data_IF_658294821510
#
_entry.id   IF_658294821510
#
_cell.length_a   1.000
_cell.length_b   1.000
_cell.length_c   1.000
_cell.angle_alpha   90.00
_cell.angle_beta   90.00
_cell.angle_gamma   90.00
#
_symmetry.space_group_name_H-M   'P 1'
#
loop_
_entity.id
_entity.type
_entity.pdbx_description
1 polymer ?
#
# COMPACT_ATOMS: atom_id res chain seq x y z
N UNK A 1 -24.16 42.25 50.27
CA UNK A 1 -23.99 40.91 51.61
C UNK A 1 -25.10 40.31 51.77
N UNK A 2 -25.66 39.38 51.58
CA UNK A 2 -26.38 38.02 51.79
C UNK A 2 -27.44 37.91 50.70
N UNK A 3 -28.07 37.38 50.32
CA UNK A 3 -28.18 36.02 50.46
C UNK A 3 -29.51 35.18 50.62
N UNK A 4 -29.73 34.03 49.17
CA UNK A 4 -31.31 33.22 49.15
C UNK A 4 -32.17 33.58 49.87
N UNK A 5 -33.16 32.94 49.03
CA UNK A 5 -33.46 31.63 48.76
C UNK A 5 -34.51 31.68 47.56
N UNK A 6 -35.38 30.89 46.87
CA UNK A 6 -36.27 30.40 46.14
C UNK A 6 -36.26 30.08 45.00
N UNK A 7 -36.19 28.55 44.11
CA UNK A 7 -36.64 27.46 44.40
C UNK A 7 -36.70 26.29 43.45
N UNK A 8 -36.62 24.80 43.87
CA UNK A 8 -36.60 23.85 42.99
C UNK A 8 -36.85 23.58 41.52
N UNK A 9 -36.44 22.80 40.47
CA UNK A 9 -37.28 21.86 39.87
C UNK A 9 -35.59 20.50 39.18
N UNK A 10 -36.17 19.74 40.06
CA UNK A 10 -35.68 18.09 39.44
C UNK A 10 -35.26 17.54 38.01
N UNK A 11 -34.10 17.29 38.18
CA UNK A 11 -33.78 17.05 36.34
C UNK A 11 -32.88 16.42 36.77
N UNK A 12 -33.16 14.46 36.76
CA UNK A 12 -32.98 13.48 36.80
C UNK A 12 -31.80 13.33 35.36
N UNK A 13 -30.48 12.90 35.27
CA UNK A 13 -30.09 12.57 33.90
C UNK A 13 -29.94 11.13 33.63
N UNK A 14 -30.31 10.77 32.76
CA UNK A 14 -29.88 9.38 32.64
C UNK A 14 -29.04 9.01 31.44
N UNK A 15 -29.10 8.15 31.09
CA UNK A 15 -27.47 7.26 30.28
C UNK A 15 -26.90 7.62 29.30
N UNK A 16 -25.69 7.81 29.37
CA UNK A 16 -24.93 8.37 28.47
C UNK A 16 -24.14 7.03 27.49
N UNK A 17 -24.80 6.97 25.68
CA UNK A 17 -24.67 6.08 25.04
C UNK A 17 -23.27 5.98 25.11
N UNK A 18 -23.14 4.26 25.37
CA UNK A 18 -21.37 4.09 24.94
C UNK A 18 -21.37 3.44 23.46
N UNK A 19 -20.21 3.74 22.92
CA UNK A 19 -19.75 3.52 21.66
C UNK A 19 -19.62 1.92 22.59
N UNK A 20 -19.34 1.05 20.97
CA UNK A 20 -19.19 -0.53 21.01
C UNK A 20 -18.06 -0.57 21.26
N UNK A 21 -17.12 -1.61 21.68
CA UNK A 21 -15.63 -1.64 21.53
C UNK A 21 -15.54 -2.53 20.86
N UNK A 22 -13.92 -2.37 20.12
CA UNK A 22 -13.79 -2.90 18.47
C UNK A 22 -13.98 -4.14 18.79
N UNK A 23 -14.10 -4.85 18.00
CA UNK A 23 -14.03 -6.47 17.11
C UNK A 23 -12.60 -6.83 16.76
N UNK A 24 -11.45 -7.64 18.05
CA UNK A 24 -10.60 -7.76 17.12
C UNK A 24 -11.18 -8.93 16.41
N UNK A 25 -10.41 -8.80 15.17
CA UNK A 25 -10.33 -9.74 14.41
C UNK A 25 -9.50 -10.87 13.95
N UNK A 26 -10.13 -12.21 14.63
CA UNK A 26 -9.27 -13.22 15.02
C UNK A 26 -8.50 -14.18 13.53
N UNK A 27 -9.19 -13.38 12.20
CA UNK A 27 -8.33 -14.23 11.09
C UNK A 27 -6.98 -13.61 11.50
N UNK A 28 -6.68 -12.93 11.72
CA UNK A 28 -5.12 -12.26 11.34
C UNK A 28 -4.27 -13.03 12.40
N UNK A 29 -4.84 -13.37 13.34
CA UNK A 29 -4.42 -14.36 14.57
C UNK A 29 -3.65 -15.71 14.37
N UNK A 30 -3.85 -16.67 13.32
CA UNK A 30 -3.77 -17.83 12.84
C UNK A 30 -3.05 -17.38 11.78
N UNK A 31 -2.64 -16.33 10.78
CA UNK A 31 -1.60 -16.46 9.58
C UNK A 31 -0.30 -16.38 10.40
N UNK A 32 -0.12 -15.71 11.60
CA UNK A 32 0.87 -15.40 11.93
C UNK A 32 1.68 -16.79 12.64
N UNK A 33 1.32 -17.92 12.86
CA UNK A 33 1.72 -18.71 13.15
C UNK A 33 2.54 -19.84 12.21
N UNK A 34 2.43 -20.31 10.90
CA UNK A 34 2.84 -20.79 10.29
C UNK A 34 4.61 -20.67 9.39
N UNK A 35 4.93 -19.17 9.80
CA UNK A 35 6.51 -18.74 9.61
C UNK A 35 7.50 -18.99 10.55
N UNK A 36 7.23 -19.23 11.93
CA UNK A 36 7.81 -18.37 13.08
C UNK A 36 8.79 -19.73 13.41
N UNK A 37 10.16 -19.50 13.60
CA UNK A 37 10.85 -20.20 14.50
C UNK A 37 9.93 -20.71 15.81
N UNK A 38 10.34 -22.42 15.94
CA UNK A 38 10.14 -23.10 17.05
C UNK A 38 9.65 -21.99 18.64
N UNK A 39 10.78 -21.41 18.71
CA UNK A 39 10.66 -20.84 20.25
C UNK A 39 10.27 -19.61 20.30
N UNK A 40 9.21 -19.22 19.11
CA UNK A 40 7.99 -18.60 19.17
C UNK A 40 6.37 -18.93 19.23
N UNK A 41 6.46 -20.68 18.97
CA UNK A 41 5.03 -20.99 19.30
C UNK A 41 4.64 -21.25 20.54
N UNK A 42 5.78 -21.51 21.50
CA UNK A 42 5.70 -22.11 22.74
C UNK A 42 4.80 -20.69 23.67
N UNK A 43 4.54 -19.12 22.91
CA UNK A 43 3.91 -18.18 23.86
C UNK A 43 2.26 -18.13 23.81
N UNK A 44 2.14 -18.31 22.11
CA UNK A 44 0.63 -18.53 21.55
C UNK A 44 -0.23 -19.59 21.81
N UNK A 45 0.39 -21.20 22.33
CA UNK A 45 -0.15 -22.54 22.55
C UNK A 45 -1.61 -22.12 23.52
N UNK A 46 -1.58 -21.79 24.80
CA UNK A 46 -2.24 -21.41 25.42
C UNK A 46 -3.61 -21.22 25.90
N UNK A 47 -4.18 -20.03 24.64
CA UNK A 47 -5.18 -19.27 24.27
C UNK A 47 -6.17 -19.92 23.76
N UNK A 48 -6.10 -20.50 22.63
CA UNK A 48 -7.42 -20.79 21.62
C UNK A 48 -7.88 -22.21 21.05
N UNK A 49 -9.03 -22.91 21.79
CA UNK A 49 -9.64 -23.94 21.42
C UNK A 49 -11.16 -23.20 20.96
N UNK A 50 -11.33 -23.75 19.71
CA UNK A 50 -12.80 -24.21 19.71
C UNK A 50 -13.65 -24.78 19.04
N UNK A 51 -14.25 -25.65 19.30
CA UNK A 51 -15.29 -26.50 18.82
C UNK A 51 -15.65 -26.53 17.48
N UNK A 52 -15.88 -27.46 16.42
CA UNK A 52 -16.63 -27.26 14.93
C UNK A 52 -17.88 -27.30 14.97
N UNK A 53 -18.36 -26.37 13.97
CA UNK A 53 -19.90 -27.20 13.77
C UNK A 53 -20.17 -26.32 12.01
N UNK A 54 -20.44 -27.61 11.41
CA UNK A 54 -20.83 -26.99 9.95
C UNK A 54 -21.85 -27.27 9.84
N UNK A 55 -22.21 -26.71 8.81
CA UNK A 55 -23.79 -26.60 7.68
C UNK A 55 -23.56 -25.84 6.42
N UNK A 56 -24.08 -26.61 5.43
CA UNK A 56 -23.66 -26.57 3.74
C UNK A 56 -24.69 -26.45 3.02
N UNK A 57 -24.28 -25.72 1.80
CA UNK A 57 -24.03 -25.50 0.27
C UNK A 57 -26.06 -24.83 -0.18
N UNK A 58 -25.87 -24.58 -1.38
CA UNK A 58 -25.60 -23.17 -2.21
C UNK A 58 -26.86 -22.77 -2.89
N UNK A 59 -27.14 -20.99 -3.25
CA UNK A 59 -27.77 -21.12 -4.20
C UNK A 59 -27.53 -19.68 -4.88
N UNK A 60 -26.78 -20.35 -6.35
CA UNK A 60 -26.32 -18.82 -7.19
C UNK A 60 -27.31 -17.54 -7.33
N UNK A 61 -27.83 -16.37 -6.57
CA UNK A 61 -28.49 -15.81 -7.33
C UNK A 61 -27.43 -14.55 -7.24
N UNK A 62 -27.74 -14.03 -8.18
CA UNK A 62 -27.04 -12.78 -9.31
C UNK A 62 -28.01 -11.87 -7.96
N UNK A 63 -27.01 -11.32 -7.42
CA UNK A 63 -27.48 -10.05 -6.02
C UNK A 63 -26.61 -8.42 -6.84
N UNK A 64 -27.43 -7.94 -7.31
CA UNK A 64 -26.98 -6.40 -7.69
C UNK A 64 -26.06 -6.14 -6.22
N UNK A 65 -24.80 -5.91 -6.23
CA UNK A 65 -24.07 -6.08 -5.60
C UNK A 65 -24.15 -4.30 -4.87
N UNK A 66 -24.58 -3.57 -3.61
CA UNK A 66 -24.39 -2.65 -2.99
C UNK A 66 -23.03 -2.34 -3.46
N UNK A 67 -22.96 -0.51 -4.16
CA UNK A 67 -22.02 0.11 -4.55
C UNK A 67 -21.21 0.71 -2.88
N UNK A 68 -21.08 0.18 -1.98
CA UNK A 68 -20.38 -0.04 -0.71
C UNK A 68 -19.34 -1.49 -0.13
N UNK A 69 -18.96 -2.09 -1.14
CA UNK A 69 -18.47 -2.59 -0.45
C UNK A 69 -16.98 -2.59 0.48
N UNK A 70 -17.15 -3.32 1.40
CA UNK A 70 -16.10 -3.07 2.30
C UNK A 70 -14.26 -3.27 1.51
N UNK A 71 -13.85 -3.18 0.84
CA UNK A 71 -12.10 -3.26 0.70
C UNK A 71 -12.14 -4.82 0.40
N UNK A 72 -13.06 -5.62 -0.81
CA UNK A 72 -12.44 -7.05 -1.43
C UNK A 72 -11.19 -6.31 -1.96
N UNK A 73 -9.93 -7.37 -1.49
CA UNK A 73 -9.19 -6.89 -2.37
C UNK A 73 -8.35 -7.60 -3.56
N UNK A 74 -8.62 -6.67 -4.33
CA UNK A 74 -8.20 -7.07 -5.98
C UNK A 74 -6.92 -7.06 -6.10
N UNK A 75 -6.59 -8.04 -7.44
CA UNK A 75 -5.24 -7.74 -7.96
C UNK A 75 -4.72 -6.59 -8.48
N UNK A 76 -3.51 -6.11 -7.83
CA UNK A 76 -3.04 -4.78 -8.37
C UNK A 76 -1.72 -5.08 -9.71
N UNK A 77 -1.57 -3.72 -10.12
CA UNK A 77 -0.47 -3.39 -11.32
C UNK A 77 0.12 -2.32 -10.68
N UNK A 78 1.34 -2.12 -10.35
CA UNK A 78 1.96 -0.63 -10.34
C UNK A 78 2.91 -0.68 -11.22
N UNK A 79 2.88 0.30 -12.34
CA UNK A 79 3.94 0.89 -13.15
C UNK A 79 4.06 2.58 -13.39
N UNK A 80 5.45 2.14 -13.92
CA UNK A 80 5.89 4.03 -14.29
C UNK A 80 5.47 4.23 -16.11
N UNK A 81 4.63 4.95 -15.90
CA UNK A 81 4.29 5.90 -17.09
C UNK A 81 5.32 7.10 -17.63
N UNK A 82 5.87 6.35 -19.11
CA UNK A 82 7.25 7.62 -19.13
C UNK A 82 6.43 9.21 -19.68
N UNK A 83 7.40 9.70 -19.31
CA UNK A 83 7.17 11.09 -19.99
C UNK A 83 8.04 11.44 -21.62
N UNK A 84 7.14 11.67 -22.48
CA UNK A 84 7.99 11.63 -23.61
C UNK A 84 8.13 13.07 -23.93
N UNK A 85 8.95 12.89 -24.65
CA UNK A 85 10.29 14.54 -25.42
C UNK A 85 9.21 15.39 -25.49
N UNK A 86 9.69 16.59 -24.68
CA UNK A 86 8.79 18.05 -24.77
C UNK A 86 7.74 17.74 -23.98
N UNK A 87 7.56 16.99 -23.34
CA UNK A 87 6.42 17.26 -22.35
C UNK A 87 6.77 16.85 -20.83
N UNK A 88 6.00 17.62 -20.00
CA UNK A 88 6.20 17.66 -18.84
C UNK A 88 5.18 16.70 -17.68
N UNK A 89 5.81 16.01 -16.57
CA UNK A 89 5.33 14.89 -15.80
C UNK A 89 3.97 15.72 -15.63
N UNK A 90 3.47 16.52 -15.38
CA UNK A 90 1.96 17.57 -15.36
C UNK A 90 1.04 16.94 -16.47
N UNK A 91 1.79 17.58 -17.56
CA UNK A 91 1.27 17.54 -18.86
C UNK A 91 0.68 16.08 -19.38
N UNK A 92 1.90 15.10 -18.84
CA UNK A 92 1.42 13.83 -19.20
C UNK A 92 0.42 13.09 -17.88
N UNK A 93 0.57 13.18 -16.88
CA UNK A 93 -0.85 13.07 -16.17
C UNK A 93 -2.15 13.85 -16.50
N UNK A 94 -2.12 14.89 -16.38
CA UNK A 94 -3.24 15.61 -17.74
C UNK A 94 -3.93 15.17 -18.37
N UNK A 95 -2.82 14.17 -19.88
CA UNK A 95 -3.52 13.58 -20.31
C UNK A 95 -3.95 12.14 -20.16
N UNK A 96 -3.40 11.52 -18.88
CA UNK A 96 -4.28 9.96 -18.64
C UNK A 96 -5.36 10.68 -17.81
N UNK A 97 -5.31 11.21 -16.96
CA UNK A 97 -6.48 11.96 -16.56
C UNK A 97 -8.04 12.03 -17.04
N UNK A 98 -7.67 12.90 -18.60
CA UNK A 98 -8.41 13.20 -19.74
C UNK A 98 -8.68 11.58 -20.21
N UNK A 99 -7.98 11.01 -20.42
CA UNK A 99 -8.25 9.24 -21.15
C UNK A 99 -9.08 8.56 -20.24
N UNK A 100 -8.56 8.66 -18.90
CA UNK A 100 -9.70 7.96 -18.36
C UNK A 100 -11.14 8.45 -17.80
N UNK A 101 -11.45 9.59 -17.87
CA UNK A 101 -12.34 10.44 -17.84
C UNK A 101 -13.23 10.57 -19.52
N UNK A 102 -12.21 10.15 -20.55
CA UNK A 102 -13.35 10.01 -21.83
C UNK A 102 -13.89 8.24 -21.69
N UNK A 103 -13.42 7.17 -20.98
CA UNK A 103 -13.30 5.85 -21.06
C UNK A 103 -14.98 6.08 -19.92
N UNK A 104 -15.01 7.21 -18.93
CA UNK A 104 -16.07 7.27 -18.35
C UNK A 104 -15.43 6.84 -17.17
N UNK A 105 -14.77 6.74 -16.82
CA UNK A 105 -14.27 6.60 -15.52
C UNK A 105 -14.09 7.82 -14.79
N UNK A 106 -15.20 7.65 -13.27
CA UNK A 106 -15.30 8.57 -12.19
C UNK A 106 -14.02 8.63 -11.14
N UNK A 107 -13.85 10.02 -10.69
CA UNK A 107 -13.36 10.41 -9.36
C UNK A 107 -13.57 10.17 -8.30
N UNK A 108 -12.63 9.63 -7.56
CA UNK A 108 -13.40 8.88 -6.11
C UNK A 108 -12.27 9.41 -4.99
N UNK A 109 -11.46 10.12 -5.10
CA UNK A 109 -10.64 10.50 -4.44
C UNK A 109 -9.35 10.73 -4.40
N UNK A 110 -8.20 11.27 -3.41
CA UNK A 110 -7.14 10.96 -3.95
C UNK A 110 -5.92 9.97 -3.11
N UNK A 111 -5.09 9.51 -3.38
CA UNK A 111 -4.43 8.74 -2.35
C UNK A 111 -2.54 9.11 -2.51
N UNK A 112 -1.99 8.73 -1.80
CA UNK A 112 -0.96 8.77 -0.78
C UNK A 112 0.22 7.76 -0.84
N UNK A 113 1.05 7.47 -1.37
CA UNK A 113 2.08 6.16 -1.08
C UNK A 113 3.72 6.46 -0.67
N UNK A 114 3.85 6.71 0.35
CA UNK A 114 5.38 6.91 0.70
C UNK A 114 6.12 5.44 1.31
N UNK A 115 7.45 5.96 1.09
CA UNK A 115 8.88 5.15 1.15
C UNK A 115 9.90 6.09 2.16
N UNK A 116 10.19 5.39 3.27
CA UNK A 116 11.37 6.48 3.64
C UNK A 116 12.16 5.05 3.72
N UNK A 117 13.50 5.30 3.11
CA UNK A 117 14.34 3.86 3.14
C UNK A 117 15.76 4.14 4.10
N UNK A 118 15.82 2.99 5.31
CA UNK A 118 16.83 3.08 5.70
C UNK A 118 18.29 2.30 5.51
N UNK A 119 19.74 2.44 6.06
CA UNK A 119 20.67 1.75 5.84
C UNK A 119 20.80 0.66 6.99
N UNK A 120 20.94 -0.77 7.07
CA UNK A 120 21.50 -1.30 8.47
C UNK A 120 22.83 -0.87 8.48
N UNK A 121 23.00 -0.61 9.71
CA UNK A 121 24.10 -0.27 10.07
C UNK A 121 25.40 -1.31 10.07
N UNK A 122 26.76 -1.10 9.44
CA UNK A 122 27.63 -1.76 9.36
C UNK A 122 28.44 -2.57 10.37
N UNK A 123 28.17 -1.63 11.45
CA UNK A 123 28.35 -2.80 13.20
C UNK A 123 27.68 -3.60 13.41
N UNK A 124 26.54 -3.62 12.84
CA UNK A 124 25.81 -4.91 13.56
C UNK A 124 25.68 -6.45 13.00
N UNK A 125 26.21 -6.16 11.50
CA UNK A 125 26.36 -7.42 10.96
C UNK A 125 28.04 -7.55 11.04
N UNK A 126 28.62 -8.43 11.90
CA UNK A 126 29.65 -9.20 11.83
C UNK A 126 30.89 -9.61 10.74
N UNK A 127 30.48 -9.16 9.61
CA UNK A 127 31.06 -9.24 8.20
C UNK A 127 31.79 -8.00 7.86
N UNK A 128 32.59 -7.11 8.30
CA UNK A 128 33.48 -6.35 7.29
C UNK A 128 33.77 -6.67 5.88
N UNK A 129 32.63 -4.93 5.43
CA UNK A 129 32.82 -5.63 3.91
C UNK A 129 31.66 -5.83 2.64
N UNK A 130 30.21 -5.89 3.69
CA UNK A 130 29.30 -6.60 2.55
C UNK A 130 28.59 -4.63 2.91
N UNK A 131 27.76 -4.12 1.96
CA UNK A 131 27.21 -2.98 1.69
C UNK A 131 25.85 -3.48 2.78
N UNK A 132 25.75 -2.76 3.78
CA UNK A 132 24.24 -2.73 4.87
C UNK A 132 23.23 -3.23 3.80
N UNK A 133 22.05 -3.92 4.25
CA UNK A 133 20.83 -4.49 3.59
C UNK A 133 20.38 -3.09 3.71
N UNK A 134 19.46 -2.86 2.41
CA UNK A 134 18.39 -1.57 2.66
C UNK A 134 17.19 -2.31 3.33
N UNK A 135 16.29 -1.13 3.94
CA UNK A 135 15.12 -1.51 5.05
C UNK A 135 14.30 -0.39 4.45
N UNK A 136 13.02 -0.52 3.63
CA UNK A 136 12.51 -0.03 3.22
C UNK A 136 10.87 0.45 4.06
N UNK A 137 10.48 1.25 4.51
CA UNK A 137 9.18 1.85 5.56
C UNK A 137 8.35 2.36 4.77
N UNK A 138 7.26 1.45 4.36
CA UNK A 138 6.45 2.14 3.30
C UNK A 138 4.78 2.49 4.28
N UNK A 139 4.25 3.22 3.84
CA UNK A 139 2.49 3.80 3.92
C UNK A 139 2.07 3.96 2.84
N UNK A 140 0.80 3.37 3.08
CA UNK A 140 -0.72 3.88 1.95
C UNK A 140 -1.49 4.36 2.58
N UNK A 141 -1.91 5.33 1.64
CA UNK A 141 -3.31 6.19 2.54
C UNK A 141 -4.43 5.52 2.58
N UNK A 142 -4.61 4.37 1.79
CA UNK A 142 -5.54 3.33 2.09
C UNK A 142 -5.55 2.30 3.16
N UNK A 143 -4.58 2.28 3.81
CA UNK A 143 -4.13 1.12 4.43
C UNK A 143 -3.40 2.01 5.74
N UNK A 144 -3.88 3.08 6.55
CA UNK A 144 -3.73 4.29 7.07
C UNK A 144 -3.17 3.58 8.99
N UNK A 145 -3.39 2.51 8.99
CA UNK A 145 -3.43 1.75 10.04
C UNK A 145 -1.65 0.81 10.26
N UNK A 146 -1.65 0.70 8.47
CA UNK A 146 -0.69 -0.33 8.58
C UNK A 146 0.47 0.36 8.04
N UNK A 147 1.66 -0.12 8.47
CA UNK A 147 2.84 0.14 8.18
C UNK A 147 4.10 -1.24 7.39
N UNK A 148 4.78 -0.98 6.23
CA UNK A 148 5.04 -2.37 5.38
C UNK A 148 6.47 -1.99 5.83
N UNK A 149 7.37 -2.82 5.97
CA UNK A 149 8.71 -2.60 6.01
C UNK A 149 9.21 -3.85 5.54
N UNK A 150 9.78 -3.56 4.22
CA UNK A 150 10.42 -4.26 3.40
C UNK A 150 11.53 -4.44 3.38
N UNK A 151 12.63 -5.74 3.47
CA UNK A 151 13.85 -5.82 3.39
C UNK A 151 14.53 -6.21 1.90
N UNK A 152 15.70 -5.50 1.66
CA UNK A 152 15.87 -5.85 -0.03
C UNK A 152 16.50 -7.24 0.11
N UNK A 153 15.53 -7.59 -0.19
CA UNK A 153 15.77 -9.57 -1.02
C UNK A 153 15.54 -10.29 0.26
N UNK A 154 14.09 -9.92 0.94
CA UNK A 154 13.90 -10.65 2.06
C UNK A 154 12.58 -10.61 2.64
N UNK A 155 11.50 -10.34 3.46
CA UNK A 155 10.31 -10.89 3.66
C UNK A 155 9.96 -9.36 3.99
N UNK A 156 8.12 -8.49 3.61
CA UNK A 156 7.42 -8.07 3.53
C UNK A 156 7.14 -8.36 5.03
N UNK A 157 7.42 -7.47 6.29
CA UNK A 157 6.94 -7.46 7.45
C UNK A 157 5.51 -5.71 7.58
N UNK A 158 4.36 -6.93 8.19
CA UNK A 158 3.31 -5.81 8.26
C UNK A 158 3.37 -5.44 9.80
N UNK A 159 3.54 -4.16 9.76
CA UNK A 159 2.71 -3.79 11.55
C UNK A 159 2.05 -2.91 11.56
N UNK A 160 1.52 -2.42 12.98
CA UNK A 160 1.30 -0.98 13.17
C UNK A 160 1.92 -0.16 12.92
N UNK A 161 1.46 1.50 12.40
CA UNK A 161 2.00 2.83 12.68
C UNK A 161 3.54 3.28 14.47
N UNK A 162 3.10 2.30 14.97
CA UNK A 162 3.66 2.19 16.37
C UNK A 162 5.06 1.66 15.75
N UNK A 163 5.22 1.17 15.09
CA UNK A 163 6.86 1.06 13.77
C UNK A 163 7.73 1.59 13.67
N UNK A 164 7.04 3.52 13.04
CA UNK A 164 7.68 4.22 12.88
C UNK A 164 8.27 5.22 14.80
N UNK A 165 7.63 4.60 15.53
CA UNK A 165 8.32 5.12 16.87
C UNK A 165 9.31 3.96 17.13
N UNK A 166 9.37 2.81 17.45
CA UNK A 166 10.27 1.92 16.87
C UNK A 166 11.54 1.92 16.51
N UNK A 167 11.06 2.40 15.09
CA UNK A 167 12.53 2.76 14.10
C UNK A 167 12.98 4.46 14.73
N UNK A 168 12.58 5.13 15.34
CA UNK A 168 13.06 6.14 16.13
C UNK A 168 13.81 5.72 17.01
N UNK A 169 13.87 4.59 17.83
CA UNK A 169 14.66 4.09 18.68
C UNK A 169 15.45 3.25 18.10
N UNK A 170 15.54 2.81 17.22
CA UNK A 170 16.52 1.63 16.56
C UNK A 170 17.57 2.89 15.88
N UNK A 171 17.58 3.95 15.67
CA UNK A 171 18.52 4.79 15.14
C UNK A 171 19.79 4.19 14.89
N UNK A 172 20.39 3.47 16.08
CA UNK A 172 21.67 2.96 16.31
C UNK A 172 22.18 1.81 15.24
N UNK A 173 20.59 1.38 14.89
CA UNK A 173 21.23 -0.11 14.22
C UNK A 173 20.79 0.30 12.84
N UNK A 174 19.51 1.53 12.79
CA UNK A 174 19.02 1.76 11.11
C UNK A 174 19.39 3.28 10.87
N UNK A 175 20.16 3.66 9.77
CA UNK A 175 20.47 4.74 9.66
C UNK A 175 19.59 5.22 8.66
N UNK A 176 18.40 6.33 8.71
CA UNK A 176 17.85 6.83 7.64
C UNK A 176 18.80 8.02 6.09
N UNK A 177 18.95 7.17 5.09
CA UNK A 177 19.54 7.68 3.92
C UNK A 177 19.23 9.50 3.88
N UNK A 178 19.90 10.55 3.77
CA UNK A 178 19.85 11.82 3.46
C UNK A 178 19.30 11.92 1.72
N UNK A 179 17.67 12.56 2.11
CA UNK A 179 17.25 12.65 0.77
C UNK A 179 16.34 10.88 0.32
N UNK A 180 15.83 10.34 2.12
CA UNK A 180 15.61 9.25 1.40
C UNK A 180 14.38 8.51 1.25
N UNK A 181 13.31 9.69 1.19
CA UNK A 181 11.94 9.83 0.92
C UNK A 181 11.34 10.33 -0.21
N UNK A 182 10.89 9.25 -0.46
CA UNK A 182 10.23 8.96 -2.23
C UNK A 182 8.79 9.07 -1.92
N UNK A 183 7.93 9.50 -2.51
CA UNK A 183 6.32 8.95 -1.94
C UNK A 183 6.13 9.39 -3.84
N UNK A 184 4.69 8.81 -4.03
CA UNK A 184 4.13 9.12 -4.33
C UNK A 184 2.53 9.52 -4.40
N UNK A 185 1.64 10.76 -4.86
CA UNK A 185 0.67 11.21 -4.79
C UNK A 185 -0.37 11.78 -6.20
N UNK A 186 -1.25 11.83 -6.05
CA UNK A 186 -2.29 11.53 -6.83
C UNK A 186 -3.97 11.56 -7.00
N UNK A 187 -4.72 11.04 -8.10
CA UNK A 187 -6.25 10.89 -8.30
C UNK A 187 -6.25 9.63 -7.94
N UNK A 188 -7.39 8.93 -7.50
CA UNK A 188 -8.05 7.92 -7.62
C UNK A 188 -9.64 7.76 -8.56
N UNK A 189 -9.61 7.45 -9.64
CA UNK A 189 -10.74 6.98 -10.28
C UNK A 189 -11.35 5.35 -9.94
N UNK A 190 -12.75 5.30 -10.28
CA UNK A 190 -13.04 3.90 -10.42
C UNK A 190 -13.62 3.72 -11.79
N UNK A 191 -13.38 2.93 -12.37
CA UNK A 191 -13.93 2.31 -13.91
C UNK A 191 -14.61 1.12 -13.71
N UNK A 192 -16.08 0.92 -13.89
CA UNK A 192 -16.55 -0.43 -13.54
C UNK A 192 -15.99 -1.17 -12.30
N UNK A 193 -15.27 -2.02 -12.40
CA UNK A 193 -15.08 -2.86 -11.58
C UNK A 193 -13.26 -2.51 -11.18
N UNK A 194 -12.60 -1.83 -12.12
CA UNK A 194 -11.40 -1.48 -12.04
C UNK A 194 -10.98 -0.06 -11.10
N UNK A 195 -9.53 -0.19 -10.35
CA UNK A 195 -9.68 1.02 -9.68
C UNK A 195 -8.24 1.41 -10.05
N UNK A 196 -8.05 2.63 -11.06
CA UNK A 196 -7.35 3.35 -11.14
C UNK A 196 -6.70 4.60 -10.17
N UNK A 197 -5.31 4.29 -10.25
CA UNK A 197 -4.32 5.58 -9.73
C UNK A 197 -3.34 6.01 -10.21
N UNK A 198 -3.46 7.38 -11.12
CA UNK A 198 -2.79 8.31 -11.04
C UNK A 198 -2.37 9.20 -10.50
N UNK A 199 -1.14 8.83 -10.37
CA UNK A 199 0.27 9.59 -9.59
C UNK A 199 1.31 10.45 -9.88
N UNK A 200 2.00 11.72 -9.31
CA UNK A 200 2.82 11.95 -9.61
C UNK A 200 3.86 11.57 -8.11
N UNK A 201 5.21 11.10 -8.85
CA UNK A 201 6.41 10.41 -7.99
C UNK A 201 7.20 11.63 -7.72
N UNK A 202 7.53 12.25 -6.49
CA UNK A 202 8.34 13.01 -5.60
C UNK A 202 9.39 12.75 -4.79
N UNK A 203 10.51 13.17 -4.92
CA UNK A 203 11.62 13.11 -4.15
C UNK A 203 12.05 14.62 -3.36
N UNK A 204 11.96 14.73 -2.37
CA UNK A 204 11.61 16.15 -1.73
C UNK A 204 10.90 16.89 -2.47
N UNK A 205 11.27 18.27 -3.27
CA UNK A 205 10.50 19.04 -3.67
C UNK A 205 10.32 19.33 -5.05
N UNK A 206 11.15 17.93 -5.69
CA UNK A 206 11.20 17.71 -7.11
C UNK A 206 10.71 16.29 -7.50
N UNK A 207 9.31 17.16 -8.59
CA UNK A 207 8.92 15.32 -8.88
C UNK A 207 9.62 14.99 -10.33
N UNK A 208 9.65 13.48 -10.32
CA UNK A 208 10.71 12.13 -10.23
C UNK A 208 9.94 10.96 -11.92
N UNK A 209 8.99 11.87 -11.55
CA UNK A 209 8.26 10.52 -12.68
C UNK A 209 6.25 10.87 -12.16
N UNK A 210 5.89 9.67 -13.27
CA UNK A 210 4.33 9.10 -12.86
C UNK A 210 4.43 7.56 -12.21
N UNK A 211 3.36 7.72 -11.48
CA UNK A 211 3.34 6.12 -11.33
C UNK A 211 1.36 6.28 -11.89
N UNK A 212 1.35 5.36 -12.38
CA UNK A 212 -0.53 4.18 -12.64
C UNK A 212 -0.14 3.19 -11.72
N UNK A 213 -1.48 3.36 -11.00
CA UNK A 213 -2.06 1.68 -10.68
C UNK A 213 -3.19 1.35 -11.00
N UNK A 214 -3.40 -0.20 -11.16
CA UNK A 214 -4.76 -0.71 -11.83
C UNK A 214 -5.14 -1.87 -10.65
N UNK A 215 -6.17 -1.88 -10.03
CA UNK A 215 -6.52 -2.97 -9.33
C UNK A 215 -8.05 -3.48 -9.96
N UNK A 216 -7.68 -4.42 -9.97
CA UNK A 216 -8.81 -5.44 -10.23
C UNK A 216 -10.33 -6.04 -9.59
N UNK A 217 -10.74 -5.72 -8.34
CA UNK A 217 -11.72 -5.74 -7.52
C UNK A 217 -11.80 -7.23 -7.69
N UNK A 218 -12.47 -7.43 -8.64
CA UNK A 218 -13.27 -9.07 -8.02
C UNK A 218 -12.10 -10.15 -8.19
N UNK A 219 -11.29 -10.09 -8.31
CA UNK A 219 -10.21 -11.16 -8.41
C UNK A 219 -8.85 -11.35 -7.39
N UNK A 220 -8.48 -12.12 -6.63
CA UNK A 220 -7.08 -12.11 -5.86
C UNK A 220 -6.50 -13.33 -6.13
N UNK A 221 -6.59 -13.57 -7.13
CA UNK A 221 -5.10 -14.76 -7.93
C UNK A 221 -4.81 -14.12 -8.97
N UNK A 222 -3.66 -13.29 -9.33
CA UNK A 222 -3.01 -12.99 -10.23
C UNK A 222 -2.94 -12.93 -11.74
N UNK A 223 -2.94 -14.85 -11.28
CA UNK A 223 -2.95 -15.19 -13.01
C UNK A 223 -4.38 -15.53 -13.36
N UNK A 224 -5.31 -15.59 -12.93
CA UNK A 224 -6.62 -15.43 -13.31
C UNK A 224 -6.75 -14.47 -14.24
N UNK A 225 -6.52 -13.24 -13.63
CA UNK A 225 -7.38 -12.07 -14.12
C UNK A 225 -6.28 -11.09 -14.74
N UNK A 226 -5.09 -11.36 -14.86
CA UNK A 226 -3.81 -10.57 -15.16
C UNK A 226 -4.20 -10.17 -16.94
N UNK A 227 -4.69 -11.19 -18.14
CA UNK A 227 -4.76 -10.95 -19.06
C UNK A 227 -5.93 -9.45 -18.84
N UNK A 228 -7.03 -9.96 -18.35
CA UNK A 228 -7.91 -8.31 -18.17
C UNK A 228 -7.56 -6.87 -17.78
N UNK A 229 -6.40 -7.18 -16.69
CA UNK A 229 -5.91 -6.12 -16.19
C UNK A 229 -4.73 -5.64 -17.42
N UNK A 230 -4.21 -6.48 -18.39
CA UNK A 230 -3.29 -5.72 -19.59
C UNK A 230 -4.48 -5.37 -20.50
N UNK A 231 -5.61 -5.80 -20.81
CA UNK A 231 -6.22 -5.65 -21.77
C UNK A 231 -6.77 -4.25 -21.37
N UNK A 232 -7.02 -4.10 -20.01
CA UNK A 232 -7.59 -2.45 -19.36
C UNK A 232 -6.46 -1.63 -19.91
N UNK A 233 -5.37 -1.51 -19.24
CA UNK A 233 -4.22 -0.57 -19.26
C UNK A 233 -3.96 -0.84 -20.64
N UNK A 234 -4.05 -1.36 -21.51
CA UNK A 234 -3.90 -1.17 -23.57
C UNK A 234 -4.68 -0.12 -23.58
N UNK A 235 -5.97 -0.49 -23.12
CA UNK A 235 -6.85 0.70 -23.42
C UNK A 235 -6.33 2.20 -23.62
N UNK A 236 -5.57 2.64 -22.23
CA UNK A 236 -5.49 4.15 -22.48
C UNK A 236 -4.18 4.50 -21.98
N UNK A 237 -2.83 3.06 -22.05
CA UNK A 237 -1.51 3.28 -22.23
C UNK A 237 -0.78 3.05 -22.92
N UNK A 238 -1.34 2.32 -23.93
CA UNK A 238 -1.52 1.81 -25.17
C UNK A 238 0.49 1.36 -25.30
N UNK A 239 1.30 1.56 -26.10
CA UNK A 239 2.63 1.13 -26.36
C UNK A 239 3.20 1.25 -24.91
N UNK A 240 3.03 1.90 -23.79
CA UNK A 240 3.64 2.03 -22.58
C UNK A 240 2.85 0.86 -21.37
N UNK A 241 2.15 -0.31 -22.11
CA UNK A 241 1.43 -0.98 -21.01
C UNK A 241 2.90 -1.74 -20.34
N UNK A 242 2.85 -2.55 -18.78
CA UNK A 242 3.67 -3.45 -18.23
C UNK A 242 3.65 -4.44 -18.50
N UNK A 243 4.60 -5.12 -18.70
CA UNK A 243 4.66 -6.75 -18.54
C UNK A 243 4.22 -7.14 -17.02
N UNK A 244 4.26 -8.46 -17.06
CA UNK A 244 3.42 -8.78 -15.61
C UNK A 244 4.49 -8.44 -14.62
N UNK A 245 3.81 -7.96 -13.28
CA UNK A 245 4.64 -7.70 -12.14
C UNK A 245 5.27 -9.16 -11.72
N UNK A 246 7.11 -8.80 -11.31
CA UNK A 246 7.54 -10.13 -10.38
C UNK A 246 7.19 -10.76 -9.47
N UNK A 247 5.94 -9.89 -8.44
CA UNK A 247 5.00 -10.17 -7.40
C UNK A 247 4.03 -11.51 -7.73
N UNK A 248 4.13 -12.08 -9.45
CA UNK A 248 3.06 -12.88 -9.78
C UNK A 248 3.91 -13.91 -9.88
N UNK A 249 5.00 -13.97 -9.98
CA UNK A 249 6.12 -14.92 -10.36
C UNK A 249 5.76 -16.14 -9.13
N UNK A 250 5.74 -17.48 -9.97
CA UNK A 250 5.76 -19.03 -9.14
C UNK A 250 5.15 -19.26 -8.01
N UNK A 251 3.80 -18.17 -7.90
CA UNK A 251 2.68 -18.76 -7.29
C UNK A 251 1.34 -18.84 -8.03
N UNK A 252 1.04 -19.50 -8.60
CA UNK A 252 0.16 -20.38 -9.44
C UNK A 252 -1.22 -19.62 -8.20
N UNK A 253 -1.02 -20.41 -7.43
CA UNK A 253 -2.62 -20.58 -6.60
C UNK A 253 -2.75 -19.41 -5.08
N UNK A 254 -1.70 -18.52 -5.18
CA UNK A 254 -1.35 -17.94 -3.99
C UNK A 254 -2.59 -16.32 -4.20
N UNK A 255 -2.70 -16.07 -3.30
CA UNK A 255 -3.68 -15.13 -2.72
C UNK A 255 -3.35 -13.69 -2.87
N UNK A 256 -3.56 -13.07 -3.85
CA UNK A 256 -2.80 -11.51 -3.58
C UNK A 256 -2.92 -10.77 -2.58
N UNK A 257 -1.86 -10.12 -1.80
CA UNK A 257 -1.98 -9.12 -0.53
C UNK A 257 -1.29 -8.15 -0.85
N UNK A 258 -2.11 -6.88 -0.03
CA UNK A 258 -1.54 -5.38 -0.02
C UNK A 258 0.03 -5.45 0.20
N UNK A 259 0.87 -6.20 0.21
CA UNK A 259 2.07 -6.34 0.96
C UNK A 259 3.32 -6.39 -0.93
N UNK A 260 1.62 -7.43 -1.71
CA UNK A 260 2.26 -7.46 -2.81
C UNK A 260 2.80 -6.60 -4.00
N UNK A 261 1.70 -5.32 -3.76
CA UNK A 261 0.87 -4.08 -4.08
C UNK A 261 2.61 -3.01 -3.31
N UNK A 262 2.80 -3.33 -2.16
CA UNK A 262 4.17 -2.35 -2.01
C UNK A 262 4.93 -2.92 -2.25
N UNK A 263 5.68 -4.36 -2.11
CA UNK A 263 6.98 -4.79 -3.55
C UNK A 263 6.88 -3.92 -5.03
N UNK A 264 5.64 -4.07 -5.43
CA UNK A 264 5.91 -3.29 -6.76
C UNK A 264 5.84 -1.76 -6.95
N UNK A 265 5.39 -1.23 -5.30
CA UNK A 265 6.01 0.26 -5.14
C UNK A 265 7.72 0.54 -5.25
N UNK A 266 7.89 -0.33 -3.98
CA UNK A 266 9.50 -0.32 -3.91
C UNK A 266 9.87 -0.58 -5.83
N UNK A 267 9.90 -1.68 -5.96
CA UNK A 267 10.73 -1.66 -6.89
C UNK A 267 10.48 -0.67 -8.11
N UNK A 268 9.28 0.27 -8.31
CA UNK A 268 8.88 1.28 -9.15
C UNK A 268 10.12 2.62 -8.52
N UNK A 269 9.98 2.66 -7.18
CA UNK A 269 10.75 3.32 -6.43
C UNK A 269 12.20 3.39 -6.63
N UNK A 270 12.77 2.12 -6.83
CA UNK A 270 14.12 2.09 -6.72
C UNK A 270 15.09 2.18 -8.01
N UNK A 271 13.71 2.45 -9.27
CA UNK A 271 14.10 2.09 -10.17
C UNK A 271 14.26 3.95 -10.90
N UNK A 272 13.07 4.69 -9.95
CA UNK A 272 13.39 6.21 -10.05
C UNK A 272 14.77 6.74 -9.35
N UNK A 273 14.96 6.39 -8.47
CA UNK A 273 16.53 6.50 -7.44
C UNK A 273 17.27 6.26 -8.33
N UNK A 274 17.40 5.29 -9.17
CA UNK A 274 18.78 5.18 -10.62
C UNK A 274 18.33 5.43 -11.42
N UNK A 275 17.31 6.18 -12.18
CA UNK A 275 17.48 7.01 -13.06
C UNK A 275 17.78 8.04 -12.97
N UNK A 276 17.71 8.95 -11.53
CA UNK A 276 18.38 10.02 -10.91
C UNK A 276 20.21 10.23 -11.08
N UNK A 277 20.39 8.83 -10.76
CA UNK A 277 21.78 8.53 -10.46
C UNK A 277 22.72 8.97 -12.16
N UNK A 278 22.16 9.31 -13.29
CA UNK A 278 22.67 9.73 -14.41
C UNK A 278 22.82 11.05 -14.17
N UNK A 279 24.30 11.57 -14.47
CA UNK A 279 24.08 12.71 -15.16
C UNK A 279 23.73 13.12 -16.56
N UNK A 280 23.02 13.81 -16.66
CA UNK A 280 22.55 14.43 -17.89
C UNK A 280 24.27 14.75 -18.31
N UNK A 281 24.57 14.15 -19.58
CA UNK A 281 26.21 14.80 -20.43
C UNK A 281 25.78 15.61 -20.61
N UNK A 282 26.51 16.49 -19.66
CA UNK A 282 26.65 18.04 -19.63
C UNK A 282 27.47 18.15 -21.41
N UNK A 283 26.57 18.79 -22.28
CA UNK A 283 27.26 18.95 -23.24
C UNK A 283 27.87 20.26 -23.20
N UNK A 284 29.48 20.05 -23.25
CA UNK A 284 30.35 20.85 -23.07
C UNK A 284 30.51 21.83 -24.67
N UNK A 285 29.58 22.48 -24.74
CA UNK A 285 30.22 23.43 -25.81
C UNK A 285 31.71 24.23 -25.90
N UNK A 286 32.61 23.54 -26.76
CA UNK A 286 33.96 24.22 -27.04
C UNK A 286 33.82 24.99 -28.10
#
# INVERSE_FOLDING_TARGET
MGGGAESDSDVTEGPRHALPRGRVDWALCFYVSSGAPASIRALFSEVVSPRVGCWSTPHFSCLILPSSWPDTMGVTCVSQMPVAEGKSVQQTVELLTRKLEMLGAEKQGTFCVDCETYHTAASTLGSQGQAGKLMYVMHNSEYPLSCFALFENGPCLVADTNFDVLMVKLKGFFQSAKASKIETRGTRYQYCDFLVKVGTVTMGPSARGISVEVEYGPCVVASDCWSLLLEFLQSFLGSHTPGAPAVFGNRHDAVYSPADTMVQYMELFNKIRKQQQMPYPVTICI
#
